data_IF_769456117113
#
_entry.id   IF_769456117113
#
_cell.length_a   1.000
_cell.length_b   1.000
_cell.length_c   1.000
_cell.angle_alpha   90.00
_cell.angle_beta   90.00
_cell.angle_gamma   90.00
#
_symmetry.space_group_name_H-M   'P 1'
#
loop_
_entity.id
_entity.type
_entity.pdbx_description
1 polymer ?
#
# COMPACT_ATOMS: atom_id res chain seq x y z
N UNK A 1 -26.97 10.49 6.30
CA UNK A 1 -26.29 12.03 7.07
C UNK A 1 -24.65 11.74 6.71
N UNK A 2 -24.34 11.06 5.59
CA UNK A 2 -22.99 10.91 4.89
C UNK A 2 -21.43 11.59 5.90
N UNK A 3 -21.52 13.15 5.76
CA UNK A 3 -20.92 14.04 6.88
C UNK A 3 -20.67 13.68 8.38
N UNK A 4 -21.73 13.18 8.98
CA UNK A 4 -21.50 12.67 10.33
C UNK A 4 -20.71 11.34 10.52
N UNK A 5 -21.03 10.62 9.52
CA UNK A 5 -20.30 9.42 9.59
C UNK A 5 -18.92 9.86 9.07
N UNK A 6 -18.59 10.44 8.61
CA UNK A 6 -16.97 10.74 7.87
C UNK A 6 -16.28 11.15 8.96
N UNK A 7 -16.15 12.23 9.47
CA UNK A 7 -15.95 13.16 10.74
C UNK A 7 -16.62 13.86 12.15
N UNK A 8 -17.31 12.81 12.35
CA UNK A 8 -18.10 12.94 13.50
C UNK A 8 -18.62 14.15 13.79
N UNK A 9 -18.79 14.57 15.08
CA UNK A 9 -18.88 16.03 15.65
C UNK A 9 -17.68 17.29 15.95
N UNK A 10 -18.80 18.18 15.80
CA UNK A 10 -17.84 19.66 15.36
C UNK A 10 -17.57 19.70 17.15
N UNK A 11 -16.24 20.16 17.20
CA UNK A 11 -15.75 20.24 18.68
C UNK A 11 -15.11 18.97 19.42
N UNK A 12 -15.37 17.98 18.87
CA UNK A 12 -15.16 16.87 19.50
C UNK A 12 -14.00 16.35 18.28
N UNK A 13 -14.69 15.35 17.10
CA UNK A 13 -13.95 14.96 16.42
C UNK A 13 -13.11 15.84 15.49
N UNK A 14 -13.69 16.48 15.00
CA UNK A 14 -13.01 17.64 14.02
C UNK A 14 -13.50 19.43 14.64
N UNK A 15 -12.82 20.10 13.91
CA UNK A 15 -13.41 21.52 14.11
C UNK A 15 -13.39 22.12 12.56
N UNK A 16 -14.47 23.26 12.49
CA UNK A 16 -14.37 23.73 11.22
C UNK A 16 -13.85 25.30 11.33
N UNK A 17 -12.59 25.45 10.62
CA UNK A 17 -11.84 27.10 10.60
C UNK A 17 -12.60 28.17 9.77
N UNK A 18 -12.62 29.32 10.04
CA UNK A 18 -13.32 30.53 9.10
C UNK A 18 -12.87 30.15 7.66
N UNK A 19 -11.60 29.44 6.94
CA UNK A 19 -12.00 29.40 5.14
C UNK A 19 -12.98 28.24 5.18
N UNK A 20 -13.89 27.56 5.58
CA UNK A 20 -14.53 27.01 5.63
C UNK A 20 -14.05 25.04 5.59
N UNK A 21 -12.82 24.64 5.77
CA UNK A 21 -12.35 23.89 6.31
C UNK A 21 -12.31 22.75 7.15
N UNK A 22 -12.49 21.54 7.29
CA UNK A 22 -12.07 20.81 8.47
C UNK A 22 -10.86 19.99 8.79
N UNK A 23 -10.82 20.34 10.57
CA UNK A 23 -9.16 20.36 10.52
C UNK A 23 -10.48 18.60 11.33
N UNK A 24 -9.78 17.33 11.56
CA UNK A 24 -9.86 16.55 12.12
C UNK A 24 -9.29 16.74 13.63
N UNK A 25 -9.90 16.27 14.56
CA UNK A 25 -9.00 15.65 15.76
C UNK A 25 -8.80 14.71 16.38
N UNK A 26 -7.46 14.55 16.99
CA UNK A 26 -7.53 13.51 17.00
C UNK A 26 -7.92 12.96 18.70
N UNK A 27 -9.10 11.77 19.08
CA UNK A 27 -9.66 11.36 19.72
C UNK A 27 -9.25 10.33 20.29
N UNK A 28 -9.20 9.88 22.12
CA UNK A 28 -9.18 8.82 22.26
C UNK A 28 -10.39 8.06 23.14
N UNK A 29 -10.59 6.94 23.29
CA UNK A 29 -11.70 6.23 23.96
C UNK A 29 -12.96 6.46 23.18
N UNK A 30 -14.03 6.26 23.35
CA UNK A 30 -15.82 6.25 22.42
C UNK A 30 -15.58 6.52 21.41
N UNK A 31 -15.37 7.90 21.72
CA UNK A 31 -15.48 8.59 20.34
C UNK A 31 -14.38 8.88 19.09
N UNK A 32 -13.45 7.84 19.59
CA UNK A 32 -12.04 8.00 18.36
C UNK A 32 -12.78 7.60 17.03
N UNK A 33 -12.49 7.82 15.92
CA UNK A 33 -12.53 7.45 14.77
C UNK A 33 -11.90 6.19 14.80
N UNK A 34 -11.99 5.23 13.72
CA UNK A 34 -11.38 4.04 13.65
C UNK A 34 -10.13 3.75 12.45
N UNK A 35 -10.54 5.59 11.80
CA UNK A 35 -10.16 5.38 10.52
C UNK A 35 -10.02 6.84 9.75
N UNK A 36 -9.04 7.08 9.17
CA UNK A 36 -9.03 8.88 8.82
C UNK A 36 -9.83 8.76 8.29
N UNK A 37 -11.17 9.98 8.13
CA UNK A 37 -12.29 9.99 7.39
C UNK A 37 -13.29 9.48 7.77
N UNK A 38 -13.07 8.20 8.74
CA UNK A 38 -14.20 7.17 9.19
C UNK A 38 -14.47 6.01 7.48
N UNK A 39 -13.46 6.31 6.92
CA UNK A 39 -13.35 5.48 5.34
C UNK A 39 -14.23 3.74 6.06
N UNK A 40 -13.88 2.83 6.91
CA UNK A 40 -14.64 2.07 7.15
C UNK A 40 -15.98 1.58 7.19
N UNK A 41 -16.87 2.73 7.63
CA UNK A 41 -18.31 2.99 7.37
C UNK A 41 -18.66 4.24 6.28
N UNK A 42 -17.84 4.50 5.59
CA UNK A 42 -17.77 4.78 4.11
C UNK A 42 -17.22 4.72 3.32
N UNK A 43 -16.99 3.44 3.11
CA UNK A 43 -16.52 2.54 2.17
C UNK A 43 -16.70 3.20 0.37
N UNK A 44 -17.77 3.72 0.34
CA UNK A 44 -18.51 4.26 -0.94
C UNK A 44 -17.88 5.51 -1.54
N UNK A 45 -17.20 5.97 -0.21
CA UNK A 45 -16.60 7.57 -0.39
C UNK A 45 -15.28 7.40 0.00
N UNK A 46 -13.91 7.47 -1.61
CA UNK A 46 -12.87 7.31 -1.39
C UNK A 46 -12.36 8.32 -0.95
N UNK A 47 -12.08 8.84 0.50
CA UNK A 47 -11.40 10.14 0.38
C UNK A 47 -12.53 10.94 1.88
N UNK A 48 -13.20 12.16 0.95
CA UNK A 48 -13.24 13.07 2.14
C UNK A 48 -14.68 13.45 1.11
N UNK A 49 -15.83 13.73 1.38
CA UNK A 49 -16.92 14.70 0.83
C UNK A 49 -17.70 15.27 1.57
N UNK A 50 -17.45 16.34 1.45
CA UNK A 50 -18.16 17.68 2.58
C UNK A 50 -19.37 18.32 1.59
N UNK A 51 -19.35 17.83 0.33
CA UNK A 51 -20.55 18.60 -0.83
C UNK A 51 -19.71 19.63 -1.18
N UNK A 52 -18.72 20.10 -1.24
CA UNK A 52 -17.91 20.95 -1.74
C UNK A 52 -16.32 20.57 -2.41
N UNK A 53 -15.48 20.33 -3.96
CA UNK A 53 -14.74 19.97 -4.05
C UNK A 53 -13.60 20.84 -3.71
N UNK A 54 -14.10 22.18 -3.01
CA UNK A 54 -12.97 22.81 -2.48
C UNK A 54 -12.47 22.57 -1.13
N UNK A 55 -13.88 22.79 -0.34
CA UNK A 55 -13.45 22.40 0.92
C UNK A 55 -12.85 20.81 1.18
N UNK A 56 -13.11 19.86 0.23
CA UNK A 56 -12.54 18.57 0.42
C UNK A 56 -10.88 18.56 0.03
N UNK A 57 -10.64 19.35 -0.90
CA UNK A 57 -9.08 19.46 -0.74
C UNK A 57 -8.45 20.59 0.00
N UNK A 58 -9.19 21.35 0.89
CA UNK A 58 -8.59 22.37 1.69
C UNK A 58 -8.53 21.31 3.20
N UNK A 59 -9.73 20.23 3.71
CA UNK A 59 -9.65 19.99 4.46
C UNK A 59 -8.79 18.17 4.50
N UNK A 60 -8.58 17.74 3.61
CA UNK A 60 -7.66 16.68 3.04
C UNK A 60 -6.49 17.14 3.51
N UNK A 61 -5.93 18.06 3.03
CA UNK A 61 -4.41 18.80 3.44
C UNK A 61 -4.16 18.62 5.62
N UNK A 62 -5.37 18.90 5.91
CA UNK A 62 -5.45 19.28 7.59
C UNK A 62 -6.00 17.69 8.00
N UNK A 63 -5.51 17.15 7.08
CA UNK A 63 -6.49 15.44 7.98
C UNK A 63 -5.05 15.40 8.72
N UNK A 64 -4.03 15.28 8.49
CA UNK A 64 -3.37 14.77 9.16
C UNK A 64 -2.43 15.58 10.43
N UNK A 65 -3.08 15.76 11.83
CA UNK A 65 -2.80 17.03 12.70
C UNK A 65 -1.18 16.59 13.28
N UNK A 66 -0.62 15.85 13.07
CA UNK A 66 0.76 15.65 13.15
C UNK A 66 1.93 15.87 11.99
N UNK A 67 1.61 16.22 11.12
CA UNK A 67 2.04 16.39 9.94
C UNK A 67 1.91 17.50 9.03
N UNK A 68 3.32 18.55 9.06
CA UNK A 68 2.98 19.55 8.46
C UNK A 68 2.32 19.84 7.27
N UNK A 69 1.15 20.49 7.07
CA UNK A 69 0.75 20.90 5.55
C UNK A 69 1.12 20.73 3.93
N UNK A 70 2.28 21.44 4.22
CA UNK A 70 2.83 21.23 3.16
C UNK A 70 3.41 19.92 2.71
N UNK A 71 3.93 18.99 3.67
CA UNK A 71 3.80 17.67 2.86
C UNK A 71 2.94 17.17 2.77
N UNK A 72 2.07 17.21 2.54
CA UNK A 72 0.40 16.73 2.42
C UNK A 72 -0.01 17.29 1.16
N UNK A 73 0.24 18.36 0.95
CA UNK A 73 0.00 19.55 -0.06
C UNK A 73 0.92 18.56 -1.52
N UNK A 74 2.65 18.45 -1.25
CA UNK A 74 3.08 17.94 -1.88
C UNK A 74 3.04 16.57 -2.26
N UNK A 75 2.57 15.55 -1.60
CA UNK A 75 2.30 14.10 -1.64
C UNK A 75 1.40 14.29 -2.38
N UNK A 76 0.09 15.37 -2.09
CA UNK A 76 -1.19 14.92 -2.86
C UNK A 76 -0.93 14.93 -4.55
N UNK A 77 -0.07 16.17 -4.64
CA UNK A 77 -0.23 16.55 -5.85
C UNK A 77 1.21 15.55 -6.81
N UNK A 78 2.00 14.76 -5.49
CA UNK A 78 2.16 13.84 -6.42
C UNK A 78 2.13 12.41 -6.86
N UNK A 79 0.60 12.16 -6.08
CA UNK A 79 0.16 10.95 -6.57
C UNK A 79 -0.90 10.97 -7.42
N UNK A 80 -1.58 11.95 -7.66
CA UNK A 80 -2.16 12.86 -8.91
C UNK A 80 -1.40 12.78 -10.47
N UNK A 81 -0.07 12.92 -9.99
CA UNK A 81 0.63 12.96 -11.17
C UNK A 81 1.40 11.91 -11.96
N UNK A 82 0.92 11.64 -12.85
CA UNK A 82 1.58 10.24 -13.66
C UNK A 82 0.95 9.04 -13.45
N UNK A 83 -0.32 9.17 -12.80
CA UNK A 83 -0.90 7.56 -12.21
C UNK A 83 -1.05 6.60 -13.22
N UNK A 84 -0.09 5.75 -13.02
CA UNK A 84 -0.19 4.24 -13.98
C UNK A 84 -0.92 3.38 -13.52
N UNK A 85 -2.75 3.57 -14.28
CA UNK A 85 -2.97 2.48 -14.42
C UNK A 85 -2.68 1.39 -15.32
N UNK A 86 -2.06 0.38 -14.51
CA UNK A 86 -1.74 -0.46 -15.03
C UNK A 86 -2.65 -1.88 -14.99
N UNK A 87 -2.98 -2.46 -16.60
CA UNK A 87 -3.72 -3.41 -16.62
C UNK A 87 -3.36 -4.58 -15.57
N UNK A 88 -4.45 -4.89 -14.69
CA UNK A 88 -4.38 -6.21 -13.76
C UNK A 88 -4.27 -7.50 -14.52
N UNK A 89 -3.26 -8.10 -14.92
CA UNK A 89 -3.48 -9.09 -16.15
C UNK A 89 -3.42 -10.47 -15.14
N UNK A 90 -4.41 -11.22 -15.40
CA UNK A 90 -4.60 -12.55 -14.72
C UNK A 90 -4.16 -13.39 -15.63
N UNK A 91 -2.74 -14.13 -15.14
CA UNK A 91 -1.94 -14.97 -16.68
C UNK A 91 -2.35 -16.73 -16.22
N UNK A 92 -3.65 -16.63 -15.61
CA UNK A 92 -3.67 -18.45 -15.15
C UNK A 92 -3.51 -19.14 -14.29
N UNK A 93 -3.48 -20.26 -14.20
CA UNK A 93 -2.62 -20.85 -13.56
C UNK A 93 -1.24 -21.16 -13.98
N UNK A 94 -0.33 -20.99 -13.02
CA UNK A 94 1.21 -21.44 -13.40
C UNK A 94 1.21 -23.16 -12.49
N UNK A 95 1.35 -23.72 -13.50
CA UNK A 95 1.49 -25.41 -13.31
C UNK A 95 3.18 -25.86 -12.30
N UNK A 96 3.65 -24.71 -12.92
CA UNK A 96 5.39 -25.30 -12.41
C UNK A 96 5.27 -24.58 -10.92
N UNK A 97 4.35 -24.14 -10.09
CA UNK A 97 4.17 -23.49 -8.81
C UNK A 97 4.07 -25.24 -8.01
N UNK A 98 2.73 -26.05 -8.63
CA UNK A 98 2.64 -27.02 -7.62
C UNK A 98 3.52 -27.86 -7.39
N UNK A 99 3.43 -27.77 -6.08
CA UNK A 99 4.11 -28.56 -4.94
C UNK A 99 5.04 -27.77 -4.61
N UNK A 100 5.58 -26.46 -4.90
CA UNK A 100 6.39 -25.81 -4.72
C UNK A 100 5.97 -24.63 -3.40
N UNK A 101 4.81 -24.57 -3.22
CA UNK A 101 4.26 -23.74 -1.72
C UNK A 101 5.15 -23.92 -0.85
N UNK A 102 6.30 -24.66 -0.35
CA UNK A 102 6.44 -25.08 0.75
C UNK A 102 8.29 -25.28 0.75
N UNK A 103 8.34 -25.77 -0.60
CA UNK A 103 10.17 -26.11 -0.41
C UNK A 103 10.74 -24.61 -0.55
N UNK A 104 10.10 -24.02 -1.99
CA UNK A 104 11.02 -22.62 -2.63
C UNK A 104 10.75 -21.35 -1.09
N UNK A 105 9.73 -21.05 -0.42
CA UNK A 105 10.06 -20.29 0.82
C UNK A 105 10.83 -20.80 1.52
N UNK A 106 10.85 -21.97 2.23
CA UNK A 106 11.70 -22.26 2.74
C UNK A 106 13.08 -22.33 2.29
N UNK A 107 13.46 -22.46 1.32
CA UNK A 107 14.89 -22.24 0.79
C UNK A 107 15.27 -21.10 0.51
N UNK A 108 14.32 -19.89 0.06
CA UNK A 108 14.46 -18.66 0.37
C UNK A 108 14.65 -17.81 1.51
N UNK A 109 13.84 -18.22 2.51
CA UNK A 109 14.22 -17.91 4.00
C UNK A 109 15.88 -18.13 4.65
N UNK A 110 15.54 -19.66 4.41
CA UNK A 110 17.55 -20.36 4.84
C UNK A 110 18.71 -19.09 3.95
N UNK A 111 18.52 -19.09 2.70
CA UNK A 111 19.48 -18.69 1.86
C UNK A 111 19.54 -16.83 2.30
N UNK A 112 18.36 -16.62 2.43
CA UNK A 112 18.63 -14.56 2.64
C UNK A 112 18.57 -14.67 4.42
N UNK A 113 18.50 -15.48 5.50
CA UNK A 113 19.16 -15.70 7.15
C UNK A 113 20.62 -15.62 6.83
N UNK A 114 21.25 -16.72 5.77
CA UNK A 114 22.16 -16.75 5.62
C UNK A 114 23.41 -15.64 5.42
N UNK A 115 22.34 -15.09 3.98
CA UNK A 115 23.71 -13.97 3.11
C UNK A 115 23.51 -13.00 4.69
N UNK A 116 22.57 -12.53 5.48
CA UNK A 116 22.38 -11.48 6.17
C UNK A 116 23.77 -11.63 7.13
N UNK A 117 23.68 -13.19 7.67
CA UNK A 117 24.66 -13.44 9.10
C UNK A 117 25.82 -13.36 8.52
N UNK A 118 26.37 -13.51 7.32
CA UNK A 118 27.80 -13.61 6.82
C UNK A 118 28.49 -12.89 6.95
N UNK A 119 30.09 -12.79 6.79
CA UNK A 119 30.92 -11.73 7.05
C UNK A 119 30.17 -11.05 5.29
N UNK A 120 30.43 -9.39 5.43
CA UNK A 120 30.16 -8.80 4.34
C UNK A 120 31.51 -9.17 3.22
N UNK A 121 32.49 -9.59 3.12
CA UNK A 121 33.39 -10.14 2.26
C UNK A 121 32.58 -11.30 1.12
N UNK A 122 32.15 -12.13 2.50
CA UNK A 122 31.16 -13.32 2.29
C UNK A 122 29.65 -13.33 1.30
N UNK A 123 29.21 -12.20 1.47
CA UNK A 123 27.89 -11.90 0.78
C UNK A 123 27.61 -12.72 -0.09
N UNK A 124 28.03 -12.49 -1.29
CA UNK A 124 27.32 -12.52 -2.71
C UNK A 124 27.78 -13.96 -3.09
N UNK A 125 29.22 -14.38 -2.55
CA UNK A 125 28.83 -16.03 -1.98
C UNK A 125 27.82 -16.66 -1.62
N UNK A 126 27.45 -16.91 -0.50
CA UNK A 126 26.35 -17.05 0.01
C UNK A 126 24.97 -16.91 -0.47
N UNK A 127 25.00 -15.46 -0.91
CA UNK A 127 23.69 -15.34 -1.85
C UNK A 127 23.54 -15.76 -3.08
N UNK A 128 24.50 -15.79 -4.04
CA UNK A 128 24.53 -16.54 -5.44
C UNK A 128 24.24 -18.01 -5.12
N UNK A 129 25.55 -18.59 -4.34
CA UNK A 129 25.11 -19.98 -4.29
C UNK A 129 23.27 -20.81 -3.89
N UNK A 130 23.03 -19.56 -2.61
CA UNK A 130 21.68 -19.96 -2.20
C UNK A 130 20.61 -19.76 -3.42
N UNK A 131 20.81 -18.74 -3.97
CA UNK A 131 19.96 -18.50 -5.02
C UNK A 131 19.95 -19.03 -6.20
N UNK A 132 21.14 -20.12 -6.59
CA UNK A 132 21.24 -20.63 -7.66
C UNK A 132 20.63 -21.99 -7.58
N UNK A 133 20.43 -22.38 -6.08
CA UNK A 133 19.64 -23.46 -5.76
C UNK A 133 18.42 -23.41 -5.78
N UNK A 134 17.97 -22.08 -4.93
CA UNK A 134 16.38 -21.47 -5.32
C UNK A 134 15.96 -21.83 -6.58
N UNK A 135 17.01 -21.24 -7.70
CA UNK A 135 16.55 -21.11 -9.14
C UNK A 135 16.18 -23.07 -9.78
N UNK A 136 17.44 -23.72 -9.27
CA UNK A 136 17.50 -25.07 -9.94
C UNK A 136 16.17 -25.83 -9.27
N UNK A 137 15.77 -25.67 -7.64
CA UNK A 137 14.56 -26.32 -7.49
C UNK A 137 13.67 -26.04 -8.33
N UNK A 138 13.48 -25.06 -8.74
CA UNK A 138 11.89 -24.98 -9.22
C UNK A 138 11.60 -23.17 -9.34
N UNK A 139 12.33 -22.36 -9.14
CA UNK A 139 12.25 -20.69 -9.32
C UNK A 139 12.15 -20.74 -10.37
N UNK A 140 13.28 -21.22 -11.38
CA UNK A 140 13.42 -21.10 -12.91
C UNK A 140 12.55 -21.37 -13.45
N UNK A 141 12.16 -22.75 -13.56
CA UNK A 141 10.64 -22.69 -14.04
C UNK A 141 9.47 -22.29 -13.80
N UNK A 142 9.03 -21.60 -13.20
CA UNK A 142 8.10 -20.79 -12.66
C UNK A 142 8.22 -19.62 -13.08
N UNK A 143 9.73 -18.90 -13.10
CA UNK A 143 9.85 -17.53 -13.41
C UNK A 143 9.10 -17.83 -15.11
N UNK A 144 9.71 -18.72 -15.67
CA UNK A 144 9.84 -19.12 -17.40
C UNK A 144 8.43 -19.30 -17.72
N UNK A 145 7.48 -19.87 -16.95
CA UNK A 145 6.21 -20.07 -17.47
C UNK A 145 5.41 -18.84 -16.77
N UNK A 146 5.52 -18.05 -15.92
CA UNK A 146 5.51 -16.49 -15.82
C UNK A 146 5.07 -15.64 -16.84
N UNK A 147 6.55 -15.70 -17.90
CA UNK A 147 7.11 -14.90 -18.52
C UNK A 147 6.04 -15.04 -19.12
N UNK A 148 5.96 -16.22 -20.02
CA UNK A 148 5.09 -16.96 -21.13
C UNK A 148 4.15 -16.68 -20.93
N UNK A 149 3.78 -16.68 -20.21
CA UNK A 149 1.81 -16.79 -19.31
C UNK A 149 1.90 -14.77 -19.65
N UNK A 150 2.47 -14.39 -19.01
CA UNK A 150 2.37 -12.67 -19.25
C UNK A 150 2.37 -12.03 -20.73
N UNK A 151 3.78 -13.09 -21.27
CA UNK A 151 3.70 -12.00 -22.84
C UNK A 151 2.74 -12.40 -23.70
N UNK A 152 1.79 -13.47 -23.83
CA UNK A 152 0.74 -13.45 -24.13
C UNK A 152 -0.36 -12.18 -23.64
N UNK A 153 0.04 -10.91 -22.87
CA UNK A 153 -1.16 -9.54 -22.71
C UNK A 153 -0.37 -8.45 -22.80
N UNK A 154 1.31 -8.95 -23.53
CA UNK A 154 2.16 -8.11 -24.03
C UNK A 154 2.14 -7.23 -25.36
N UNK A 155 0.78 -7.16 -26.01
CA UNK A 155 0.75 -6.63 -27.21
C UNK A 155 1.02 -4.90 -27.15
#
# INVERSE_FOLDING_TARGET
NRRFLQIGEEGVTHEVLESGAVRTIAVQGEKIMNSPNNIDYTIVINGLDLGDPEKNVMSIALGYDTVDQRYIERAYALSDKDARYTKNYSVGVITAEEGMNTVLPNKRDTFLTQSVAAAADDFDKVYDTGFEDYLSTGGQAIIDERIAAFEKYYE
#
